data_IF_176619092778
#
_entry.id   IF_176619092778
#
_cell.length_a   1.000
_cell.length_b   1.000
_cell.length_c   1.000
_cell.angle_alpha   90.00
_cell.angle_beta   90.00
_cell.angle_gamma   90.00
#
_symmetry.space_group_name_H-M   'P 1'
#
loop_
_entity.id
_entity.type
_entity.pdbx_description
1 polymer ?
#
# COMPACT_ATOMS: atom_id res chain seq x y z
N UNK A 1 -10.12 3.26 -14.10
CA UNK A 1 -8.94 2.41 -13.80
C UNK A 1 -7.84 3.96 -14.16
N UNK A 2 -7.07 4.10 -12.73
CA UNK A 2 -6.10 5.49 -13.30
C UNK A 2 -4.69 5.27 -13.18
N UNK A 3 -3.84 5.16 -14.02
CA UNK A 3 -2.22 4.96 -14.12
C UNK A 3 -1.61 5.92 -12.77
N UNK A 4 -1.03 5.65 -11.65
CA UNK A 4 -0.07 6.55 -11.02
C UNK A 4 1.42 5.93 -10.92
N UNK A 5 2.75 6.94 -11.55
CA UNK A 5 3.71 6.87 -11.26
C UNK A 5 4.58 7.82 -11.13
N UNK A 6 5.81 7.57 -10.27
CA UNK A 6 6.70 8.69 -10.23
C UNK A 6 8.08 7.92 -10.51
N UNK A 7 9.55 8.76 -10.48
CA UNK A 7 10.38 7.76 -10.17
C UNK A 7 10.58 6.54 -9.49
N UNK A 8 10.96 5.32 -9.62
CA UNK A 8 11.03 4.29 -9.45
C UNK A 8 9.74 3.66 -8.68
N UNK A 9 8.31 4.24 -8.55
CA UNK A 9 7.14 3.53 -8.92
C UNK A 9 6.30 3.91 -9.72
N UNK A 10 5.63 3.08 -9.86
CA UNK A 10 3.77 2.55 -10.64
C UNK A 10 3.18 2.03 -10.03
N UNK A 11 2.29 2.23 -10.44
CA UNK A 11 0.94 1.23 -9.58
C UNK A 11 -0.69 1.78 -10.56
N UNK A 12 -1.71 0.92 -10.60
CA UNK A 12 -3.12 1.39 -10.98
C UNK A 12 -3.90 1.63 -9.81
N UNK A 13 -4.78 2.37 -10.18
CA UNK A 13 -5.98 3.18 -8.84
C UNK A 13 -6.79 2.85 -9.59
N UNK A 14 -8.31 1.76 -8.84
CA UNK A 14 -9.28 1.66 -8.93
C UNK A 14 -10.18 2.30 -8.08
N UNK A 15 -10.62 3.32 -8.37
CA UNK A 15 -11.94 4.09 -7.84
C UNK A 15 -13.09 2.93 -7.50
N UNK A 16 -13.52 2.90 -6.89
CA UNK A 16 -14.92 2.17 -6.29
C UNK A 16 -15.42 2.47 -5.19
N UNK A 17 -16.41 1.71 -5.09
CA UNK A 17 -16.45 1.98 -2.98
C UNK A 17 -15.43 1.80 -1.92
N UNK A 18 -14.68 1.36 -2.33
CA UNK A 18 -13.12 1.33 -1.64
C UNK A 18 -11.73 1.61 -2.47
N UNK A 19 -11.38 3.08 -2.26
CA UNK A 19 -10.49 3.53 -3.21
C UNK A 19 -8.95 2.72 -2.78
N UNK A 20 -8.57 1.63 -4.12
CA UNK A 20 -7.75 0.37 -3.74
C UNK A 20 -6.72 0.81 -4.96
N UNK A 21 -5.55 0.85 -4.57
CA UNK A 21 -4.20 0.78 -5.41
C UNK A 21 -3.07 0.15 -5.35
N UNK A 22 -2.67 -0.22 -6.31
CA UNK A 22 -1.20 -1.14 -5.90
C UNK A 22 -0.56 -1.02 -7.63
N UNK A 23 0.86 -1.89 -7.33
CA UNK A 23 2.11 -1.19 -8.03
C UNK A 23 3.41 -1.93 -7.58
N UNK A 24 4.40 -1.34 -8.04
CA UNK A 24 5.65 -1.55 -7.29
C UNK A 24 6.17 -0.64 -6.77
N UNK A 25 7.81 -0.18 -5.90
CA UNK A 25 8.24 0.83 -5.62
C UNK A 25 9.59 0.01 -5.33
N UNK A 26 10.72 0.50 -6.14
CA UNK A 26 11.97 -0.08 -5.91
C UNK A 26 12.01 -1.82 -6.46
N UNK A 27 11.32 -2.35 -7.33
CA UNK A 27 11.35 -3.87 -7.03
C UNK A 27 10.30 -4.55 -6.46
N UNK A 28 9.43 -3.74 -5.34
CA UNK A 28 8.75 -4.19 -3.99
C UNK A 28 7.36 -4.07 -4.93
N UNK A 29 6.18 -4.89 -4.52
CA UNK A 29 5.15 -5.13 -4.28
C UNK A 29 4.39 -4.12 -3.50
N UNK A 30 3.45 -3.02 -3.48
CA UNK A 30 2.76 -2.38 -2.80
C UNK A 30 1.49 -2.85 -2.88
N UNK A 31 0.38 -2.11 -1.94
CA UNK A 31 -0.94 -2.11 -2.05
C UNK A 31 -1.62 -1.03 -0.86
N UNK A 32 -2.56 -0.35 -1.55
CA UNK A 32 -3.26 0.34 -0.80
C UNK A 32 -4.20 0.46 -0.47
N UNK A 33 -5.03 0.81 0.32
CA UNK A 33 -6.49 0.56 -0.03
C UNK A 33 -6.95 1.64 1.37
N UNK A 34 -7.98 3.04 1.02
CA UNK A 34 -8.53 3.58 1.55
C UNK A 34 -9.77 2.87 2.01
N UNK A 35 -10.61 2.60 3.12
CA UNK A 35 -11.77 2.31 3.79
C UNK A 35 -12.36 3.25 4.89
N UNK A 36 -13.46 4.04 4.34
CA UNK A 36 -13.97 5.23 5.55
C UNK A 36 -12.75 6.22 5.66
N UNK A 37 -12.51 6.29 7.20
CA UNK A 37 -11.56 7.42 7.23
C UNK A 37 -10.31 6.70 7.66
N UNK A 38 -9.73 5.45 7.41
CA UNK A 38 -8.99 4.52 7.50
C UNK A 38 -7.83 4.67 6.12
N UNK A 39 -6.80 4.98 6.19
CA UNK A 39 -5.75 4.38 4.54
C UNK A 39 -4.74 2.82 5.36
N UNK A 40 -4.32 2.38 4.37
CA UNK A 40 -3.17 1.50 5.23
C UNK A 40 -2.48 1.51 3.43
N UNK A 41 -1.19 1.28 3.74
CA UNK A 41 -0.12 1.02 2.61
C UNK A 41 0.54 -0.10 3.00
N UNK A 42 0.53 -0.98 2.39
CA UNK A 42 1.32 -2.40 2.48
C UNK A 42 2.34 -2.24 1.85
N UNK A 43 3.52 -2.82 1.99
CA UNK A 43 4.72 -3.23 0.76
C UNK A 43 5.20 -4.90 1.54
N UNK A 44 5.33 -5.40 0.58
CA UNK A 44 5.93 -6.83 0.41
C UNK A 44 7.34 -6.99 0.51
N UNK A 45 8.11 -7.35 1.40
CA UNK A 45 9.51 -7.61 1.70
C UNK A 45 9.41 -8.76 0.24
N UNK A 46 9.00 -9.76 -0.16
CA UNK A 46 9.11 -10.31 -1.01
C UNK A 46 8.79 -9.92 -2.36
N UNK A 47 9.87 -9.43 -3.17
CA UNK A 47 10.10 -9.17 -4.81
C UNK A 47 9.46 -10.27 -5.97
N UNK A 48 9.52 -11.45 -5.46
CA UNK A 48 8.70 -12.27 -6.39
C UNK A 48 7.23 -12.19 -6.50
N UNK A 49 6.18 -11.18 -5.22
CA UNK A 49 5.04 -11.68 -5.23
C UNK A 49 4.89 -10.34 -6.11
N UNK A 50 3.75 -10.79 -7.32
CA UNK A 50 3.32 -9.96 -7.84
C UNK A 50 2.15 -8.81 -7.53
N UNK A 51 2.19 -7.64 -7.69
CA UNK A 51 1.09 -6.50 -6.85
C UNK A 51 -0.33 -7.16 -6.84
N UNK A 52 -0.67 -8.25 -7.69
CA UNK A 52 -2.28 -8.78 -7.53
C UNK A 52 -2.24 -9.98 -6.88
N UNK A 53 -1.34 -10.91 -6.47
CA UNK A 53 -0.86 -11.55 -5.72
C UNK A 53 -0.35 -11.01 -4.51
N UNK A 54 -0.42 -10.00 -4.16
CA UNK A 54 -0.14 -9.42 -2.47
C UNK A 54 -1.06 -10.29 -1.36
N UNK A 55 -0.31 -11.32 -0.87
CA UNK A 55 -1.08 -11.27 0.56
C UNK A 55 -1.06 -10.30 1.73
N UNK A 56 -1.90 -10.13 2.40
CA UNK A 56 -1.26 -9.67 3.99
C UNK A 56 -0.47 -9.30 4.95
N UNK A 57 0.78 -8.45 4.47
CA UNK A 57 1.56 -8.08 5.57
C UNK A 57 1.31 -8.45 7.10
N UNK A 58 2.46 -9.27 6.87
CA UNK A 58 1.88 -10.32 8.60
C UNK A 58 1.34 -11.64 8.40
N UNK A 59 0.38 -11.90 7.39
CA UNK A 59 -0.12 -13.06 7.06
C UNK A 59 0.39 -13.80 5.78
N UNK A 60 1.51 -14.62 5.50
CA UNK A 60 1.77 -15.08 4.44
C UNK A 60 3.17 -14.80 3.64
N UNK A 61 3.43 -13.39 4.10
CA UNK A 61 4.48 -12.58 3.43
C UNK A 61 4.79 -11.72 4.74
N UNK A 62 6.24 -11.80 5.02
CA UNK A 62 6.97 -10.42 5.51
C UNK A 62 6.43 -9.00 4.89
N UNK A 63 6.47 -7.82 5.68
CA UNK A 63 6.77 -6.48 4.75
C UNK A 63 6.70 -5.35 5.94
N UNK A 64 6.57 -3.91 5.40
CA UNK A 64 6.14 -2.82 5.54
C UNK A 64 4.62 -2.55 5.47
N UNK A 65 4.05 -1.59 6.97
CA UNK A 65 2.77 -1.64 6.78
C UNK A 65 2.84 0.17 7.43
N UNK A 66 2.00 1.15 6.64
CA UNK A 66 1.59 2.31 7.58
C UNK A 66 0.04 2.61 7.49
N UNK A 67 -0.58 3.18 8.03
CA UNK A 67 -1.83 3.18 8.56
C UNK A 67 -1.81 4.74 9.52
N UNK A 68 -3.15 4.99 8.52
CA UNK A 68 -3.11 6.42 8.97
C UNK A 68 -5.21 6.12 9.31
N UNK A 69 -5.42 6.66 10.17
CA UNK A 69 -6.90 7.02 10.75
C UNK A 69 -7.60 8.45 10.66
N UNK A 70 -7.36 9.69 10.19
CA UNK A 70 -7.04 10.29 10.01
C UNK A 70 -7.61 11.42 8.74
N UNK A 71 -8.17 10.08 7.79
CA UNK A 71 -8.37 10.53 6.21
C UNK A 71 -9.70 11.44 6.30
N UNK A 72 -9.47 12.77 5.48
CA UNK A 72 -10.58 13.79 5.28
C UNK A 72 -11.49 13.06 4.30
N UNK A 73 -12.39 13.39 4.31
CA UNK A 73 -14.00 12.50 3.64
C UNK A 73 -14.23 13.80 2.33
N UNK A 74 -13.30 13.64 1.42
CA UNK A 74 -13.84 14.63 0.37
C UNK A 74 -14.68 13.48 -0.79
N UNK A 75 -15.58 14.71 -1.29
CA UNK A 75 -16.49 13.70 -2.30
C UNK A 75 -16.25 14.24 -3.83
N UNK A 76 -15.17 14.72 -3.92
CA UNK A 76 -14.39 15.57 -5.21
C UNK A 76 -13.48 14.24 -4.99
N UNK A 77 -13.62 13.77 -7.11
CA UNK A 77 -12.46 12.69 -7.17
C UNK A 77 -10.91 13.32 -7.23
N UNK A 78 -10.79 14.05 -7.99
CA UNK A 78 -9.63 15.09 -8.15
C UNK A 78 -8.93 15.27 -7.03
N UNK A 79 -9.35 15.81 -6.01
CA UNK A 79 -9.10 16.30 -4.43
C UNK A 79 -8.47 14.82 -3.68
N UNK A 80 -9.19 13.71 -4.18
CA UNK A 80 -8.83 12.04 -3.58
C UNK A 80 -7.71 11.74 -4.56
N UNK A 81 -7.69 11.75 -5.71
CA UNK A 81 -6.36 10.97 -6.19
C UNK A 81 -5.11 12.48 -6.02
N UNK A 82 -5.35 13.24 -5.69
CA UNK A 82 -4.16 14.31 -4.87
C UNK A 82 -3.60 13.94 -3.60
N UNK A 83 -4.29 13.80 -2.91
CA UNK A 83 -4.31 13.21 -1.77
C UNK A 83 -4.02 12.37 -1.41
N UNK A 84 -4.45 10.54 -2.38
CA UNK A 84 -3.74 9.21 -2.65
C UNK A 84 -2.66 9.58 -2.62
N UNK A 85 -2.22 10.08 -4.10
CA UNK A 85 -0.73 10.41 -4.49
C UNK A 85 0.24 10.76 -3.73
N UNK A 86 -0.29 12.29 -2.84
CA UNK A 86 0.31 12.16 -2.00
C UNK A 86 0.92 11.46 -0.95
N UNK A 87 -0.08 10.83 -0.08
CA UNK A 87 -0.25 9.66 1.03
C UNK A 87 0.86 8.73 0.59
N UNK A 88 0.59 7.98 -0.74
CA UNK A 88 1.51 7.12 -1.62
C UNK A 88 3.43 7.93 -1.88
N UNK A 89 3.65 9.15 -1.57
CA UNK A 89 4.89 9.41 -2.29
C UNK A 89 5.39 9.63 -0.56
N UNK A 90 4.42 9.91 0.62
CA UNK A 90 4.83 9.94 1.99
C UNK A 90 4.98 8.39 2.47
N UNK A 91 4.67 7.47 2.08
CA UNK A 91 4.90 6.22 2.60
C UNK A 91 6.24 5.84 1.89
N UNK A 92 6.21 5.82 0.68
CA UNK A 92 7.34 5.57 -0.46
C UNK A 92 8.62 6.03 0.03
N UNK A 93 8.76 7.65 0.83
CA UNK A 93 9.49 8.59 1.11
C UNK A 93 10.55 7.65 2.65
N UNK A 94 9.63 7.32 3.55
CA UNK A 94 9.43 6.42 4.78
C UNK A 94 10.02 5.14 4.46
N UNK A 95 9.30 4.71 3.59
CA UNK A 95 9.83 3.32 3.31
C UNK A 95 11.67 3.35 2.79
N UNK A 96 11.91 4.12 1.83
CA UNK A 96 13.11 4.24 1.61
C UNK A 96 14.25 5.01 2.90
N UNK A 97 13.70 5.07 3.49
CA UNK A 97 14.64 6.07 4.53
C UNK A 97 14.62 4.70 5.70
N UNK A 98 13.89 3.46 5.38
CA UNK A 98 13.82 2.71 6.69
C UNK A 98 12.76 3.12 7.90
N UNK A 99 11.73 3.63 7.45
CA UNK A 99 11.18 4.25 8.90
C UNK A 99 9.98 4.16 8.65
N UNK A 100 9.53 2.95 7.73
CA UNK A 100 8.20 2.04 8.17
C UNK A 100 8.23 0.82 8.97
N UNK A 101 7.11 0.62 9.52
CA UNK A 101 7.08 -0.30 10.62
C UNK A 101 7.49 -2.03 9.72
N UNK A 102 8.12 -2.61 10.05
CA UNK A 102 8.55 -4.26 9.37
C UNK A 102 7.65 -5.28 9.98
N UNK A 103 6.67 -5.85 9.62
CA UNK A 103 5.46 -7.14 10.39
C UNK A 103 6.98 -8.24 9.83
N UNK A 104 7.27 -9.20 10.53
CA UNK A 104 7.56 -10.68 9.60
C UNK A 104 6.35 -11.08 9.53
N UNK A 105 6.82 -12.15 8.45
CA UNK A 105 5.78 -12.98 8.13
C UNK A 105 5.74 -14.27 9.19
N UNK A 106 4.47 -13.86 9.88
CA UNK A 106 3.98 -15.26 11.06
C UNK A 106 3.76 -16.78 10.13
N UNK A 107 4.14 -17.76 9.91
CA UNK A 107 3.96 -18.75 9.79
C UNK A 107 3.46 -19.16 11.49
N UNK A 108 1.96 -19.36 10.74
CA UNK A 108 1.36 -20.28 12.17
C UNK A 108 1.70 -21.54 12.06
N UNK A 109 2.20 -22.20 12.97
CA UNK A 109 2.20 -23.37 13.48
C UNK A 109 1.06 -23.40 13.89
N UNK A 110 0.15 -23.62 13.13
CA UNK A 110 -1.61 -24.17 13.80
C UNK A 110 -1.39 -25.38 14.13
N UNK A 111 -0.76 -25.85 14.87
CA UNK A 111 -0.71 -27.10 15.49
C UNK A 111 -0.07 -29.01 14.64
N UNK A 112 1.02 -29.14 15.04
CA UNK A 112 0.60 -30.66 15.01
C UNK A 112 0.52 -31.63 16.09
#
# INVERSE_FOLDING_TARGET
>A
MIELSDENWSGSLLLDATSKARGRIDGYSWYFQLKGKSLVVEIADDPQILPKELPLVGFGCGGWLYENEQVSSTTNEEALIEYINKELLLVFSLFKQNKLNYIPAVSCPCSE
#
